data_IF_523755911137
#
_entry.id   IF_523755911137
#
_cell.length_a   1.000
_cell.length_b   1.000
_cell.length_c   1.000
_cell.angle_alpha   90.00
_cell.angle_beta   90.00
_cell.angle_gamma   90.00
#
_symmetry.space_group_name_H-M   'P 1'
#
loop_
_entity.id
_entity.type
_entity.pdbx_description
1 polymer ?
#
# COMPACT_ATOMS: atom_id res chain seq x y z
N UNK A 1 -14.15 -7.31 13.39
CA UNK A 1 -14.39 -9.27 13.05
C UNK A 1 -13.30 -9.94 12.23
N UNK A 2 -12.95 -9.52 10.81
CA UNK A 2 -11.83 -9.85 10.24
C UNK A 2 -11.02 -8.54 9.96
N UNK A 3 -9.73 -9.03 10.08
CA UNK A 3 -8.97 -7.39 8.90
C UNK A 3 -8.11 -8.32 7.96
N UNK A 4 -7.87 -7.69 6.81
CA UNK A 4 -7.20 -8.72 5.79
C UNK A 4 -6.57 -7.05 4.88
N UNK A 5 -5.18 -7.57 4.42
CA UNK A 5 -3.92 -6.94 3.72
C UNK A 5 -3.29 -7.73 2.97
N UNK A 6 -2.18 -7.07 2.59
CA UNK A 6 -1.26 -7.71 1.35
C UNK A 6 -0.15 -7.58 1.38
N UNK A 7 0.80 -8.32 1.23
CA UNK A 7 2.38 -8.35 1.57
C UNK A 7 3.44 -7.47 0.87
N UNK A 8 2.62 -6.98 -0.24
CA UNK A 8 3.43 -5.72 -0.90
C UNK A 8 3.04 -4.43 -1.07
N UNK A 9 2.29 -4.19 0.31
CA UNK A 9 1.96 -3.10 0.91
C UNK A 9 2.67 -2.32 1.97
N UNK A 10 2.26 -1.79 3.32
CA UNK A 10 2.93 -1.57 3.96
C UNK A 10 4.06 -2.65 4.84
N UNK A 11 4.14 -3.69 4.01
CA UNK A 11 4.69 -4.66 4.58
C UNK A 11 5.91 -5.30 3.81
N UNK A 12 6.35 -4.04 3.09
CA UNK A 12 7.26 -4.07 2.12
C UNK A 12 7.93 -5.25 1.36
N UNK A 13 7.11 -6.63 1.57
CA UNK A 13 7.37 -7.42 0.95
C UNK A 13 6.90 -7.87 -0.44
N UNK A 14 7.52 -9.10 -1.23
CA UNK A 14 6.85 -9.71 -2.49
C UNK A 14 5.41 -9.71 -2.61
N UNK A 15 4.80 -9.69 -3.68
CA UNK A 15 3.27 -9.97 -4.01
C UNK A 15 3.07 -11.35 -4.00
N UNK A 16 1.60 -11.80 -3.77
CA UNK A 16 1.34 -13.19 -3.43
C UNK A 16 0.98 -13.82 -2.10
N UNK A 17 0.80 -12.68 -1.18
CA UNK A 17 -0.06 -13.28 0.16
C UNK A 17 -1.07 -12.44 0.75
N UNK A 18 -2.17 -12.87 0.67
CA UNK A 18 -3.21 -11.99 1.77
C UNK A 18 -2.97 -12.29 3.23
N UNK A 19 -2.55 -11.70 4.21
CA UNK A 19 -2.92 -11.83 5.70
C UNK A 19 -4.02 -11.18 6.33
N UNK A 20 -4.63 -12.09 6.62
CA UNK A 20 -5.92 -12.05 7.72
C UNK A 20 -5.91 -12.53 8.91
N UNK A 21 -6.08 -11.23 9.74
CA UNK A 21 -6.49 -11.77 10.97
C UNK A 21 -8.17 -11.33 11.26
N UNK A 22 -8.85 -12.65 12.12
CA UNK A 22 -10.37 -13.16 11.98
C UNK A 22 -10.09 -13.13 13.67
N UNK A 23 -11.53 -12.56 14.19
CA UNK A 23 -12.13 -12.86 15.59
C UNK A 23 -13.10 -13.88 15.90
N UNK A 24 -13.47 -13.85 14.19
CA UNK A 24 -14.84 -14.54 14.29
C UNK A 24 -15.05 -15.95 13.20
N UNK A 25 -15.52 -17.03 13.45
CA UNK A 25 -15.44 -17.73 12.55
C UNK A 25 -15.93 -17.92 11.55
N UNK A 26 -15.54 -18.11 10.32
CA UNK A 26 -15.74 -17.65 9.22
C UNK A 26 -17.25 -19.00 8.17
N UNK A 27 -18.15 -17.44 7.84
CA UNK A 27 -19.24 -18.60 7.90
C UNK A 27 -19.49 -18.16 6.26
N UNK A 28 -19.60 -19.50 5.45
CA UNK A 28 -20.12 -19.23 3.29
C UNK A 28 -21.14 -20.05 4.11
N UNK A 29 -22.11 -19.28 3.26
CA UNK A 29 -23.59 -20.34 2.56
C UNK A 29 -23.12 -20.49 1.61
N UNK A 30 -22.29 -20.30 0.32
CA UNK A 30 -21.63 -21.00 -1.02
C UNK A 30 -20.92 -22.00 -0.52
N UNK A 31 -20.46 -22.71 -1.91
CA UNK A 31 -19.61 -23.41 -2.23
C UNK A 31 -18.56 -22.76 -2.58
N UNK A 32 -17.47 -22.30 -2.14
CA UNK A 32 -16.21 -21.67 -2.30
C UNK A 32 -15.40 -22.58 -2.94
N UNK A 33 -14.57 -22.07 -3.97
CA UNK A 33 -12.98 -22.56 -4.79
C UNK A 33 -12.25 -23.10 -3.20
N UNK A 34 -11.77 -24.22 -3.47
CA UNK A 34 -10.53 -24.87 -2.56
C UNK A 34 -9.95 -24.04 -1.97
N UNK A 35 -9.08 -23.32 -2.48
CA UNK A 35 -8.05 -22.37 -1.91
C UNK A 35 -8.68 -20.87 -1.55
N UNK A 36 -9.90 -20.89 -1.71
CA UNK A 36 -10.40 -19.66 -0.97
C UNK A 36 -11.37 -20.26 0.35
N UNK A 37 -11.44 -21.53 0.84
CA UNK A 37 -12.12 -22.14 1.90
C UNK A 37 -10.71 -21.80 3.57
N UNK A 38 -11.42 -20.48 4.08
CA UNK A 38 -10.28 -20.02 5.05
C UNK A 38 -10.54 -21.38 6.24
N UNK A 39 -11.60 -21.86 6.64
CA UNK A 39 -12.22 -23.16 7.27
C UNK A 39 -10.91 -23.85 7.62
N UNK A 40 -10.80 -24.40 6.33
CA UNK A 40 -9.81 -25.32 5.54
C UNK A 40 -7.99 -24.53 6.05
N UNK A 41 -7.51 -23.32 5.51
CA UNK A 41 -6.60 -23.16 6.11
C UNK A 41 -6.43 -23.15 7.67
N UNK A 42 -7.93 -22.88 8.43
CA UNK A 42 -7.67 -22.43 9.83
C UNK A 42 -7.76 -23.96 10.48
N UNK A 43 -7.92 -25.06 10.38
CA UNK A 43 -8.02 -26.09 10.78
C UNK A 43 -6.84 -27.10 10.51
N UNK A 44 -5.46 -26.94 9.82
CA UNK A 44 -4.34 -27.18 9.18
C UNK A 44 -3.57 -26.85 10.04
N UNK A 45 -3.57 -24.99 10.97
CA UNK A 45 -3.27 -24.56 11.74
C UNK A 45 -2.96 -25.55 13.13
N UNK A 46 -3.67 -26.46 13.70
CA UNK A 46 -3.78 -27.11 14.61
C UNK A 46 -2.41 -28.69 14.41
N UNK A 47 -1.90 -28.64 13.22
CA UNK A 47 -1.28 -29.67 12.55
C UNK A 47 -0.01 -29.03 12.29
N UNK A 48 -0.07 -28.01 12.30
CA UNK A 48 1.41 -27.13 12.08
C UNK A 48 1.80 -27.44 10.44
N UNK A 49 0.72 -27.22 9.26
CA UNK A 49 0.49 -27.76 7.98
C UNK A 49 0.04 -26.90 6.94
N UNK A 50 0.02 -26.72 6.30
CA UNK A 50 -0.69 -25.92 5.28
C UNK A 50 -1.76 -27.07 4.10
N UNK A 51 -2.55 -26.20 3.96
CA UNK A 51 -3.74 -27.11 3.19
C UNK A 51 -3.20 -27.89 1.65
N UNK A 52 -2.08 -26.69 1.12
CA UNK A 52 -1.91 -26.93 -0.25
C UNK A 52 0.23 -26.55 0.16
N UNK A 53 0.76 -26.80 -1.09
CA UNK A 53 1.82 -26.01 -1.65
C UNK A 53 1.99 -24.52 -1.15
N UNK A 54 2.80 -24.16 -0.09
CA UNK A 54 2.56 -22.68 0.50
C UNK A 54 3.73 -22.02 -0.44
N UNK A 55 3.50 -20.51 -1.09
CA UNK A 55 4.46 -20.09 -1.77
C UNK A 55 5.74 -19.46 -0.77
N UNK A 56 6.91 -20.36 -0.51
CA UNK A 56 7.72 -20.52 0.54
C UNK A 56 8.60 -18.71 -0.02
N UNK A 57 8.85 -18.59 -1.24
CA UNK A 57 9.70 -16.83 -1.53
C UNK A 57 8.98 -15.74 -0.73
N UNK A 58 7.39 -16.02 -0.46
CA UNK A 58 6.50 -15.25 0.07
C UNK A 58 6.54 -15.24 1.36
N UNK A 59 6.80 -16.15 1.84
CA UNK A 59 6.67 -16.61 3.20
C UNK A 59 7.85 -15.97 3.93
N UNK A 60 8.80 -16.16 3.01
CA UNK A 60 10.33 -15.81 3.71
C UNK A 60 10.71 -14.05 3.73
N UNK A 61 9.94 -13.59 2.70
CA UNK A 61 10.11 -12.24 2.62
C UNK A 61 9.27 -11.50 3.68
N UNK A 62 7.95 -11.86 3.89
CA UNK A 62 7.10 -11.27 4.96
C UNK A 62 7.93 -12.11 6.20
N UNK A 63 8.18 -12.67 6.71
CA UNK A 63 9.36 -13.15 7.88
C UNK A 63 10.55 -12.21 7.88
N UNK A 64 11.38 -11.77 6.84
CA UNK A 64 11.78 -10.56 7.07
C UNK A 64 11.59 -9.49 7.35
N UNK A 65 10.30 -9.20 6.40
CA UNK A 65 10.00 -7.45 6.77
C UNK A 65 9.26 -7.16 8.17
N UNK A 66 8.52 -8.48 8.73
CA UNK A 66 7.26 -8.08 10.23
C UNK A 66 8.73 -8.36 11.27
N UNK A 67 9.98 -8.85 10.39
CA UNK A 67 11.08 -8.45 11.47
C UNK A 67 11.37 -7.08 11.50
N UNK A 68 11.49 -7.15 10.73
CA UNK A 68 12.16 -5.29 10.02
C UNK A 68 11.27 -4.23 10.86
N UNK A 69 9.75 -4.29 10.78
CA UNK A 69 8.99 -3.54 11.15
C UNK A 69 9.11 -3.37 12.51
N UNK A 70 8.85 -4.72 13.49
CA UNK A 70 8.99 -4.94 14.94
C UNK A 70 10.25 -4.50 15.33
N UNK A 71 11.08 -4.63 14.96
CA UNK A 71 12.53 -3.81 15.19
C UNK A 71 12.48 -1.80 15.52
N UNK A 72 11.56 -1.51 14.19
CA UNK A 72 11.45 -0.07 14.52
C UNK A 72 10.31 0.32 15.77
N UNK A 73 9.37 -0.84 15.63
CA UNK A 73 8.18 -0.33 16.57
C UNK A 73 6.85 -0.33 15.64
N UNK A 74 5.61 -1.15 15.54
CA UNK A 74 4.63 -0.87 14.92
C UNK A 74 4.16 0.71 14.79
N UNK A 75 4.07 1.49 15.96
CA UNK A 75 3.00 2.51 16.07
C UNK A 75 4.58 3.58 15.53
N UNK A 76 5.52 3.25 15.79
CA UNK A 76 6.64 4.52 15.40
C UNK A 76 6.48 4.01 13.38
N UNK A 77 6.58 2.96 13.27
CA UNK A 77 6.34 2.20 11.69
C UNK A 77 5.41 2.72 11.08
N UNK A 78 4.11 3.11 11.72
CA UNK A 78 2.94 3.78 11.34
C UNK A 78 2.90 5.08 11.08
N UNK A 79 3.68 5.90 12.12
CA UNK A 79 4.05 6.96 12.19
C UNK A 79 4.41 7.57 11.15
N UNK A 80 5.69 7.12 10.54
CA UNK A 80 6.70 7.93 9.61
C UNK A 80 5.71 7.70 8.10
N UNK A 81 4.65 6.59 7.78
CA UNK A 81 3.87 7.05 7.11
C UNK A 81 3.54 8.23 6.80
N UNK A 82 2.74 9.06 8.10
CA UNK A 82 1.74 10.03 8.34
C UNK A 82 2.53 10.95 8.06
N UNK A 83 4.34 11.48 8.98
CA UNK A 83 5.15 11.84 8.57
C UNK A 83 4.99 11.85 7.09
N UNK A 84 5.92 11.40 5.85
CA UNK A 84 6.01 11.54 4.80
C UNK A 84 4.76 11.99 4.01
N UNK A 85 3.64 11.89 4.42
CA UNK A 85 2.38 12.15 3.99
C UNK A 85 2.10 13.51 3.67
N UNK A 86 2.07 13.91 5.42
CA UNK A 86 2.40 15.28 5.50
C UNK A 86 3.28 16.07 5.36
N UNK A 87 4.47 16.10 4.89
CA UNK A 87 5.48 16.38 3.91
C UNK A 87 5.25 16.44 2.60
N UNK A 88 4.60 15.37 2.13
CA UNK A 88 4.23 15.61 0.58
C UNK A 88 3.10 16.55 0.07
N UNK A 89 1.88 16.66 1.38
CA UNK A 89 1.03 17.11 1.48
C UNK A 89 1.90 18.79 1.70
N UNK A 90 2.29 19.41 2.45
CA UNK A 90 3.01 20.22 2.05
C UNK A 90 3.87 20.99 1.45
N UNK A 91 4.12 20.37 0.67
CA UNK A 91 5.15 21.25 -0.49
C UNK A 91 4.44 20.54 -2.05
N UNK A 92 3.50 20.13 -2.22
CA UNK A 92 2.96 20.16 -3.56
C UNK A 92 1.46 21.36 -3.93
N UNK A 93 1.54 22.06 -4.57
CA UNK A 93 1.14 23.42 -4.59
C UNK A 93 -0.66 22.70 -5.07
N UNK A 94 -0.70 21.66 -6.16
CA UNK A 94 -1.73 21.07 -6.64
C UNK A 94 -2.92 20.95 -5.63
N UNK A 95 -4.11 21.22 -6.22
CA UNK A 95 -5.23 21.21 -5.23
C UNK A 95 -5.25 19.85 -4.88
N UNK A 96 -5.57 19.30 -3.64
CA UNK A 96 -5.61 18.04 -3.04
C UNK A 96 -6.92 17.32 -3.07
N UNK A 97 -7.06 15.94 -3.63
CA UNK A 97 -8.47 15.53 -3.87
C UNK A 97 -9.41 15.24 -2.34
N UNK A 98 -8.62 14.80 -1.52
CA UNK A 98 -8.97 14.61 0.01
C UNK A 98 -9.25 15.58 0.84
N UNK A 99 -10.05 16.02 1.53
CA UNK A 99 -10.42 16.65 2.66
C UNK A 99 -9.13 16.63 3.81
N UNK A 100 -8.74 17.96 4.54
CA UNK A 100 -8.11 17.18 5.37
C UNK A 100 -8.15 16.11 6.27
N UNK A 101 -9.47 16.07 6.77
CA UNK A 101 -10.12 15.58 7.98
C UNK A 101 -10.06 13.73 7.55
N UNK A 102 -10.09 13.75 6.18
CA UNK A 102 -9.91 12.48 4.97
C UNK A 102 -8.56 11.88 4.17
N UNK A 103 -7.76 12.41 4.69
CA UNK A 103 -6.35 12.29 4.11
C UNK A 103 -6.01 11.23 4.69
N UNK A 104 -5.54 10.27 4.00
CA UNK A 104 -4.86 9.26 4.05
C UNK A 104 -3.46 9.45 4.64
N UNK A 105 -2.68 8.13 5.21
CA UNK A 105 -1.45 8.22 5.77
C UNK A 105 -0.78 8.13 4.75
N UNK A 106 -0.71 6.82 3.59
CA UNK A 106 -0.11 6.18 2.72
C UNK A 106 -0.26 6.86 1.40
N UNK A 107 -1.10 7.58 1.13
CA UNK A 107 -1.34 7.65 -0.03
C UNK A 107 -2.09 9.37 -0.32
N UNK A 108 -1.44 10.43 -1.06
CA UNK A 108 -2.15 11.50 -1.53
C UNK A 108 -2.34 11.35 -3.29
N UNK A 109 -3.65 12.52 -2.95
CA UNK A 109 -4.12 12.10 -4.50
C UNK A 109 -4.40 13.71 -4.65
N UNK A 110 -3.78 14.27 -6.10
CA UNK A 110 -4.03 15.47 -6.18
C UNK A 110 -4.83 15.76 -7.73
N UNK A 111 -5.72 16.93 -7.70
CA UNK A 111 -5.91 17.27 -9.13
C UNK A 111 -4.46 17.87 -10.13
N UNK A 112 -5.08 17.52 -11.04
CA UNK A 112 -4.15 17.93 -12.79
C UNK A 112 -4.55 18.17 -13.88
N UNK A 113 -4.69 18.42 -14.49
CA UNK A 113 -5.02 18.85 -16.33
C UNK A 113 -3.20 17.86 -17.07
N UNK A 114 -2.58 17.64 -16.49
CA UNK A 114 -1.12 17.57 -17.16
C UNK A 114 -1.09 15.86 -16.38
N UNK A 115 -1.54 14.83 -16.03
CA UNK A 115 -1.39 13.71 -15.18
C UNK A 115 -0.61 13.00 -15.81
N UNK A 116 -0.42 12.60 -17.79
CA UNK A 116 0.18 11.81 -18.48
C UNK A 116 1.53 12.41 -18.73
N UNK A 117 1.80 14.00 -18.86
CA UNK A 117 3.21 14.55 -18.66
C UNK A 117 3.89 14.57 -17.27
N UNK A 118 3.35 14.65 -16.15
CA UNK A 118 3.85 14.63 -14.78
C UNK A 118 4.19 12.60 -14.98
N UNK A 119 3.62 11.80 -15.24
CA UNK A 119 4.12 10.57 -14.91
C UNK A 119 5.62 10.44 -16.07
N UNK A 120 5.30 11.04 -16.97
CA UNK A 120 6.28 10.67 -17.94
C UNK A 120 7.57 11.35 -17.66
N UNK A 121 7.43 12.23 -17.30
CA UNK A 121 8.83 13.29 -16.24
C UNK A 121 9.28 12.84 -15.36
N UNK A 122 8.15 11.82 -14.07
CA UNK A 122 8.97 11.75 -13.17
C UNK A 122 9.77 10.00 -13.54
N UNK A 123 9.25 9.59 -15.08
CA UNK A 123 9.62 7.98 -14.81
C UNK A 123 11.10 8.34 -15.57
N UNK A 124 10.93 9.39 -16.39
CA UNK A 124 12.39 9.90 -16.93
C UNK A 124 13.55 9.64 -15.73
N UNK A 125 13.32 10.26 -14.70
CA UNK A 125 13.88 10.32 -13.69
C UNK A 125 13.95 9.20 -12.46
N UNK A 126 13.07 8.33 -12.45
CA UNK A 126 13.60 7.10 -12.04
C UNK A 126 12.54 6.67 -11.28
N UNK A 127 11.10 7.63 -11.13
CA UNK A 127 10.42 7.19 -10.58
C UNK A 127 8.73 6.59 -10.90
N UNK A 128 7.66 6.26 -10.37
CA UNK A 128 6.80 5.52 -10.76
C UNK A 128 5.63 6.50 -9.80
N UNK A 129 4.51 6.90 -10.54
CA UNK A 129 3.69 7.37 -9.57
C UNK A 129 2.10 6.76 -10.72
N UNK A 130 0.64 7.09 -9.93
CA UNK A 130 -0.35 6.36 -10.68
C UNK A 130 -1.47 7.58 -11.02
N UNK A 131 -1.99 7.11 -11.96
CA UNK A 131 -3.41 8.11 -12.65
C UNK A 131 -4.24 7.53 -11.26
N UNK A 132 -5.01 8.17 -11.46
CA UNK A 132 -6.56 7.81 -10.48
C UNK A 132 -7.18 7.08 -11.63
N UNK A 133 -8.59 6.39 -11.25
CA UNK A 133 -9.34 5.37 -11.75
C UNK A 133 -10.46 6.08 -11.90
N UNK A 134 -11.21 5.26 -13.61
CA UNK A 134 -12.41 5.74 -13.88
C UNK A 134 -12.07 7.21 -14.69
N UNK A 135 -13.41 7.93 -14.49
CA UNK A 135 -14.03 9.16 -14.64
C UNK A 135 -12.62 10.18 -14.02
N UNK A 136 -11.71 9.75 -13.05
CA UNK A 136 -10.73 9.86 -12.45
C UNK A 136 -9.55 10.25 -13.16
N UNK A 137 -8.86 9.04 -14.34
CA UNK A 137 -8.08 8.65 -15.20
C UNK A 137 -6.97 9.85 -15.42
N UNK A 138 -7.66 10.86 -16.07
CA UNK A 138 -7.10 11.64 -17.04
C UNK A 138 -7.04 13.01 -15.69
N UNK A 139 -7.50 13.88 -14.58
CA UNK A 139 -7.48 14.71 -13.87
C UNK A 139 -7.15 14.64 -12.57
N UNK A 140 -6.62 13.33 -12.11
CA UNK A 140 -6.08 12.99 -10.88
C UNK A 140 -4.34 12.10 -10.71
N UNK A 141 -3.72 12.70 -10.13
CA UNK A 141 -2.41 11.92 -9.64
C UNK A 141 -2.58 11.21 -8.14
N UNK A 142 -2.10 9.99 -8.14
CA UNK A 142 -1.63 9.54 -6.68
C UNK A 142 -0.45 9.14 -6.62
N UNK A 143 -0.21 9.31 -5.46
CA UNK A 143 1.57 9.34 -5.29
C UNK A 143 1.70 8.56 -3.92
N UNK A 144 2.47 7.27 -3.96
CA UNK A 144 1.78 6.40 -2.90
C UNK A 144 3.34 6.78 -2.39
N UNK A 145 3.65 6.61 -0.55
CA UNK A 145 5.03 7.35 0.47
C UNK A 145 4.94 5.52 1.20
N UNK A 146 4.33 4.19 0.63
CA UNK A 146 4.35 2.98 1.74
C UNK A 146 5.35 2.57 1.88
N UNK A 147 6.00 2.23 2.87
CA UNK A 147 7.32 1.28 3.34
C UNK A 147 8.47 2.21 3.27
N UNK A 148 9.62 1.84 2.51
CA UNK A 148 10.67 2.51 2.21
C UNK A 148 10.88 3.49 1.81
N UNK A 149 10.62 4.68 1.86
CA UNK A 149 10.45 5.77 0.93
C UNK A 149 11.14 6.34 1.91
N UNK A 150 12.21 7.26 0.87
CA UNK A 150 13.15 8.73 1.55
C UNK A 150 12.57 10.03 1.40
N UNK A 151 12.77 11.09 2.00
CA UNK A 151 12.09 12.53 2.37
C UNK A 151 12.65 13.21 0.99
N UNK A 152 14.02 12.91 0.82
CA UNK A 152 14.88 13.73 -0.91
C UNK A 152 14.10 13.02 -1.80
N UNK A 153 13.15 11.71 -1.96
CA UNK A 153 12.74 11.06 -3.23
C UNK A 153 11.24 11.82 -3.14
N UNK A 154 10.14 12.11 -1.96
CA UNK A 154 9.00 12.85 -1.82
C UNK A 154 9.50 14.20 -2.40
N UNK A 155 10.37 15.05 -1.85
CA UNK A 155 10.87 16.40 -2.59
C UNK A 155 10.88 16.43 -3.56
N UNK A 156 12.18 15.43 -4.71
CA UNK A 156 12.00 15.62 -5.97
C UNK A 156 10.77 15.34 -6.72
N UNK A 157 10.01 14.46 -6.18
CA UNK A 157 8.48 14.00 -6.69
C UNK A 157 7.94 15.50 -7.00
N UNK A 158 7.73 16.00 -5.56
CA UNK A 158 6.83 17.41 -5.13
C UNK A 158 7.38 18.37 -6.09
N UNK A 159 8.49 18.46 -6.38
CA UNK A 159 9.41 19.69 -7.62
C UNK A 159 8.87 19.04 -8.78
N UNK A 160 8.70 18.00 -9.18
CA UNK A 160 8.29 17.82 -10.33
C UNK A 160 7.09 18.01 -10.79
N UNK A 161 5.72 17.62 -9.65
CA UNK A 161 4.65 17.85 -9.75
C UNK A 161 4.11 19.28 -9.93
N UNK A 162 4.96 20.77 -9.15
CA UNK A 162 5.12 21.31 -8.83
C UNK A 162 5.29 22.85 -10.10
N UNK A 163 5.46 21.95 -11.39
CA UNK A 163 5.90 22.49 -12.52
C UNK A 163 4.72 22.81 -13.17
N UNK A 164 3.87 21.87 -12.94
CA UNK A 164 2.45 21.73 -13.40
C UNK A 164 1.45 22.38 -12.75
N UNK A 165 1.58 23.32 -11.54
CA UNK A 165 0.37 24.26 -11.24
C UNK A 165 0.05 25.56 -12.16
#
# INVERSE_FOLDING_TARGET
DVIATASHKAFMSVPGASIIFHNINPRSINKLPLSMDLNKFISMKEKIETPYTPPINVIMGLDYSTNYILKIGVDRYAEIHRERTDYLNGLVKLKQVAKKEFRSNTVSAFYTKDAKSIINELREIGYTIATGMGSLSQNVIRIGVMGDVDFNDIKKVAEVINKYD
#
